data_IF_895505388820
#
_entry.id   IF_895505388820
#
_cell.length_a   1.000
_cell.length_b   1.000
_cell.length_c   1.000
_cell.angle_alpha   90.00
_cell.angle_beta   90.00
_cell.angle_gamma   90.00
#
_symmetry.space_group_name_H-M   'P 1'
#
loop_
_entity.id
_entity.type
_entity.pdbx_description
1 polymer ?
#
# COMPACT_ATOMS: atom_id res chain seq x y z
N UNK A 1 46.30 -14.82 -8.87
CA UNK A 1 45.98 -14.63 -7.67
C UNK A 1 45.40 -13.56 -7.53
N UNK A 2 43.76 -13.41 -7.42
CA UNK A 2 42.94 -12.09 -7.34
C UNK A 2 42.85 -11.94 -6.03
N UNK A 3 43.45 -10.87 -5.76
CA UNK A 3 42.99 -10.21 -4.21
C UNK A 3 41.68 -9.67 -3.77
N UNK A 4 41.63 -10.45 -2.42
CA UNK A 4 40.52 -10.21 -1.85
C UNK A 4 40.06 -8.68 -1.71
N UNK A 5 38.91 -7.95 -1.73
CA UNK A 5 38.48 -6.36 -1.61
C UNK A 5 38.30 -6.48 -0.03
N UNK A 6 38.89 -5.08 0.30
CA UNK A 6 39.02 -5.14 1.44
C UNK A 6 37.75 -4.53 2.15
N UNK A 7 37.47 -5.03 3.57
CA UNK A 7 36.71 -5.23 4.58
C UNK A 7 35.56 -3.91 4.71
N UNK A 8 36.20 -2.86 3.97
CA UNK A 8 35.24 -2.28 4.30
C UNK A 8 34.29 -1.94 3.31
N UNK A 9 34.73 -2.31 2.15
CA UNK A 9 33.21 -2.64 0.91
C UNK A 9 31.98 -3.53 1.65
N UNK A 10 32.46 -4.78 2.57
CA UNK A 10 31.16 -5.38 2.86
C UNK A 10 30.29 -4.61 3.69
N UNK A 11 30.42 -3.45 4.47
CA UNK A 11 29.72 -2.47 5.56
C UNK A 11 28.93 -2.07 4.30
N UNK A 12 29.68 -1.25 3.53
CA UNK A 12 28.57 -0.46 2.58
C UNK A 12 27.14 -1.11 2.23
N UNK A 13 27.79 -2.27 1.26
CA UNK A 13 26.54 -3.17 0.82
C UNK A 13 25.67 -4.21 2.37
N UNK A 14 26.57 -3.76 3.31
CA UNK A 14 25.24 -4.39 4.26
C UNK A 14 24.08 -3.42 4.78
N UNK A 15 24.88 -1.86 4.89
CA UNK A 15 24.03 -0.92 4.82
C UNK A 15 23.14 -0.25 3.97
N UNK A 16 23.57 -0.20 2.83
CA UNK A 16 22.52 -0.12 1.53
C UNK A 16 21.71 -1.51 1.11
N UNK A 17 22.20 -2.44 1.86
CA UNK A 17 21.26 -3.79 1.70
C UNK A 17 19.87 -3.27 2.94
N UNK A 18 20.51 -2.98 4.24
CA UNK A 18 19.84 -2.64 5.13
C UNK A 18 18.71 -1.56 4.83
N UNK A 19 18.85 -0.50 4.27
CA UNK A 19 18.57 0.35 3.56
C UNK A 19 17.24 -0.02 2.66
N UNK A 20 17.45 -0.43 1.75
CA UNK A 20 16.58 -1.78 1.22
C UNK A 20 15.48 -2.32 1.55
N UNK A 21 16.05 -3.61 3.21
CA UNK A 21 15.17 -3.88 4.00
C UNK A 21 14.26 -2.89 4.40
N UNK A 22 14.70 -2.51 4.63
CA UNK A 22 13.80 -0.47 5.58
C UNK A 22 13.27 -0.24 4.68
N UNK A 23 13.09 0.15 3.28
CA UNK A 23 12.40 0.50 2.54
C UNK A 23 11.35 -0.72 1.86
N UNK A 24 11.67 -2.14 2.12
CA UNK A 24 10.92 -3.09 2.30
C UNK A 24 10.26 -3.69 2.69
N UNK A 25 10.18 -3.37 4.28
CA UNK A 25 9.73 -3.53 5.42
C UNK A 25 8.49 -2.22 5.93
N UNK A 26 8.95 -1.04 5.05
CA UNK A 26 8.39 -0.10 5.44
C UNK A 26 7.19 0.37 4.21
N UNK A 27 7.48 -0.25 3.08
CA UNK A 27 6.76 -0.18 2.07
C UNK A 27 5.55 -1.65 2.08
N UNK A 28 4.90 -0.52 3.10
CA UNK A 28 2.92 -0.83 2.67
C UNK A 28 2.83 -2.09 3.35
N UNK A 29 2.44 -2.72 4.24
CA UNK A 29 1.24 -3.18 4.48
C UNK A 29 0.42 -3.48 3.50
N UNK A 30 0.19 -4.15 2.33
CA UNK A 30 -1.10 -4.22 1.46
C UNK A 30 -2.09 -4.39 2.50
N UNK A 31 -2.76 -2.83 2.29
CA UNK A 31 -4.03 -3.00 3.42
C UNK A 31 -5.06 -4.22 2.70
N UNK A 32 -5.33 -4.70 4.29
CA UNK A 32 -6.03 -6.05 4.49
C UNK A 32 -7.15 -6.29 2.81
N UNK A 33 -6.10 -7.49 2.32
CA UNK A 33 -7.04 -7.63 1.39
C UNK A 33 -8.05 -8.64 1.61
N UNK A 34 -8.88 -8.07 2.30
CA UNK A 34 -10.16 -8.78 2.66
C UNK A 34 -10.97 -8.10 1.35
N UNK A 35 -11.61 -9.12 0.79
CA UNK A 35 -12.62 -9.14 -0.23
C UNK A 35 -13.82 -8.14 -0.51
N UNK A 36 -13.89 -7.98 0.97
CA UNK A 36 -15.69 -7.36 1.60
C UNK A 36 -14.88 -6.05 1.96
N UNK A 37 -15.83 -4.86 1.65
CA UNK A 37 -16.13 -3.79 2.10
C UNK A 37 -15.59 -3.69 3.71
N UNK A 38 -14.77 -2.60 3.94
CA UNK A 38 -14.48 -2.33 5.81
C UNK A 38 -15.37 -1.58 6.50
N UNK A 39 -16.33 -1.00 5.74
CA UNK A 39 -17.73 0.21 6.50
C UNK A 39 -18.68 -0.76 6.73
N UNK A 40 -19.33 -2.00 6.26
CA UNK A 40 -20.24 -2.79 6.20
C UNK A 40 -20.10 -3.90 6.40
N UNK A 41 -18.66 -4.49 6.20
CA UNK A 41 -18.46 -5.84 6.20
C UNK A 41 -19.31 -7.10 5.73
N UNK A 42 -20.02 -6.79 4.52
CA UNK A 42 -20.95 -7.50 3.94
C UNK A 42 -21.04 -7.36 2.85
N UNK A 43 -20.73 -6.66 1.35
CA UNK A 43 -20.67 -6.09 0.18
C UNK A 43 -19.38 -6.41 -0.02
N UNK A 44 -19.05 -6.75 -1.75
CA UNK A 44 -17.89 -7.02 -1.75
C UNK A 44 -17.00 -4.78 -2.02
N UNK A 45 -15.59 -5.29 -2.28
CA UNK A 45 -15.27 -4.07 -2.57
C UNK A 45 -15.22 -3.92 -4.46
N UNK A 46 -16.08 -3.26 -4.71
CA UNK A 46 -16.47 -2.89 -6.06
C UNK A 46 -16.35 -1.22 -6.56
N UNK A 47 -15.62 -0.70 -5.32
CA UNK A 47 -15.34 0.30 -6.32
C UNK A 47 -14.15 0.93 -5.47
N UNK A 48 -13.31 1.64 -6.29
CA UNK A 48 -12.15 2.09 -6.03
C UNK A 48 -11.72 3.95 -5.57
N UNK A 49 -11.41 4.64 -5.16
CA UNK A 49 -10.97 6.03 -5.23
C UNK A 49 -9.93 6.43 -6.04
N UNK A 50 -9.26 7.68 -5.97
CA UNK A 50 -8.24 8.34 -6.63
C UNK A 50 -7.39 8.28 -5.58
N UNK A 51 -7.59 8.34 -4.56
CA UNK A 51 -6.44 7.69 -3.78
C UNK A 51 -6.19 6.22 -3.63
N UNK A 52 -6.52 5.28 -4.76
CA UNK A 52 -6.45 3.87 -5.08
C UNK A 52 -7.00 3.12 -3.81
N UNK A 53 -7.54 3.10 -2.63
CA UNK A 53 -8.26 2.46 -1.56
C UNK A 53 -10.09 2.31 -2.24
N UNK A 54 -10.50 1.32 -1.34
CA UNK A 54 -11.58 0.89 -2.02
C UNK A 54 -12.49 0.34 -1.20
N UNK A 55 -13.87 0.26 -1.17
CA UNK A 55 -14.91 0.43 -0.56
C UNK A 55 -16.34 -0.32 -1.72
N UNK A 56 -17.25 -1.02 -0.98
CA UNK A 56 -18.74 -1.04 -2.40
C UNK A 56 -18.84 0.44 -2.63
N UNK A 57 -19.49 0.00 -3.46
CA UNK A 57 -20.63 1.26 -4.39
C UNK A 57 -21.54 1.94 -3.20
N UNK A 58 -22.38 0.62 -2.61
CA UNK A 58 -23.27 1.39 -1.49
C UNK A 58 -23.12 2.02 -0.74
N UNK A 59 -21.58 1.85 0.09
CA UNK A 59 -21.09 2.28 1.49
C UNK A 59 -20.35 3.65 0.66
N UNK A 60 -19.80 3.59 -0.35
CA UNK A 60 -18.75 4.57 -1.35
C UNK A 60 -19.49 5.47 -2.09
N UNK A 61 -20.17 5.62 -2.37
CA UNK A 61 -21.39 7.02 -2.82
C UNK A 61 -21.42 7.97 -2.67
N UNK A 62 -21.60 8.37 -1.06
CA UNK A 62 -22.29 9.33 -0.09
C UNK A 62 -20.56 9.94 0.71
N UNK A 63 -19.46 9.00 0.23
CA UNK A 63 -17.95 9.66 1.18
C UNK A 63 -17.85 10.69 0.32
N UNK A 64 -17.56 11.88 1.40
CA UNK A 64 -16.59 12.74 0.74
C UNK A 64 -15.16 13.22 0.55
N UNK A 65 -14.96 11.89 1.73
CA UNK A 65 -13.39 11.53 2.11
C UNK A 65 -12.99 10.13 1.70
N UNK A 66 -11.86 10.02 2.15
CA UNK A 66 -11.40 8.32 1.84
C UNK A 66 -11.56 8.06 3.01
N UNK A 67 -12.30 7.10 4.11
CA UNK A 67 -11.82 6.48 5.38
C UNK A 67 -10.81 5.98 5.90
N UNK A 68 -9.73 5.59 4.81
CA UNK A 68 -8.46 4.80 5.15
C UNK A 68 -7.03 5.69 4.83
N UNK A 69 -7.42 7.22 4.00
CA UNK A 69 -6.33 7.70 4.08
C UNK A 69 -6.83 9.21 4.49
N UNK A 70 -7.81 9.51 5.02
CA UNK A 70 -8.78 10.88 4.93
C UNK A 70 -8.57 12.16 3.54
N UNK A 71 -8.07 11.38 2.24
CA UNK A 71 -7.75 12.21 1.27
C UNK A 71 -9.49 12.87 0.52
N UNK A 72 -9.65 13.80 -0.09
CA UNK A 72 -10.85 13.99 -0.43
C UNK A 72 -11.07 13.34 -1.85
N UNK A 73 -11.82 12.69 -2.02
CA UNK A 73 -12.55 11.90 -3.07
C UNK A 73 -13.33 12.78 -4.26
N UNK A 74 -11.67 12.96 -5.47
CA UNK A 74 -12.64 13.70 -6.69
C UNK A 74 -12.99 12.91 -7.66
N UNK A 75 -12.19 11.27 -7.46
CA UNK A 75 -12.68 9.97 -8.39
C UNK A 75 -13.39 8.84 -7.82
N UNK A 76 -14.16 8.33 -8.43
CA UNK A 76 -14.74 7.16 -8.09
C UNK A 76 -14.84 6.15 -9.42
N UNK A 77 -14.12 4.87 -9.57
CA UNK A 77 -14.48 3.75 -10.26
C UNK A 77 -14.65 2.83 -9.92
N UNK A 78 -15.77 2.63 -10.84
CA UNK A 78 -16.27 0.98 -10.25
C UNK A 78 -15.38 -0.18 -10.85
N UNK A 79 -15.64 -1.08 -10.14
CA UNK A 79 -14.72 -2.23 -10.50
C UNK A 79 -15.76 -3.20 -10.85
N UNK A 80 -15.48 -4.18 -12.04
CA UNK A 80 -15.92 -5.49 -12.64
C UNK A 80 -15.42 -6.28 -12.14
#
# INVERSE_FOLDING_TARGET
>A
MVSPPSLKALSVFKVLAQFLLIMGILRQRAQLRLPVCPICLTNPKDMAFGCGHQTCCDCGECLTSCPICRSDIHTRIKLY
#
